data_IF_123045032142
#
_entry.id   IF_123045032142
#
_cell.length_a   1.000
_cell.length_b   1.000
_cell.length_c   1.000
_cell.angle_alpha   90.00
_cell.angle_beta   90.00
_cell.angle_gamma   90.00
#
_symmetry.space_group_name_H-M   'P 1'
#
loop_
_entity.id
_entity.type
_entity.pdbx_description
1 polymer ?
#
# COMPACT_ATOMS: atom_id res chain seq x y z
N UNK A 1 -3.08 -23.03 -23.09
CA UNK A 1 -3.46 -22.28 -24.00
C UNK A 1 -2.87 -20.71 -23.53
N UNK A 2 -1.55 -20.87 -24.29
CA UNK A 2 -0.82 -19.61 -23.70
C UNK A 2 -1.08 -17.89 -24.53
N UNK A 3 -1.90 -17.10 -23.69
CA UNK A 3 -2.18 -16.14 -24.33
C UNK A 3 -1.04 -15.15 -25.81
N UNK A 4 -0.96 -14.45 -26.38
CA UNK A 4 -0.12 -13.99 -26.57
C UNK A 4 0.53 -12.30 -25.83
N UNK A 5 2.15 -12.41 -25.96
CA UNK A 5 2.64 -12.07 -24.91
C UNK A 5 2.23 -10.69 -24.48
N UNK A 6 2.00 -10.02 -25.63
CA UNK A 6 1.08 -8.82 -25.07
C UNK A 6 0.20 -8.88 -24.16
N UNK A 7 -1.24 -9.70 -24.53
CA UNK A 7 -1.95 -9.43 -23.52
C UNK A 7 -1.26 -9.90 -22.35
N UNK A 8 -0.57 -11.17 -21.93
CA UNK A 8 -0.54 -11.40 -20.34
C UNK A 8 0.39 -10.18 -19.67
N UNK A 9 0.97 -9.39 -20.50
CA UNK A 9 1.74 -8.43 -19.98
C UNK A 9 0.52 -6.80 -19.60
N UNK A 10 -0.24 -7.33 -20.51
CA UNK A 10 -1.66 -5.88 -20.00
C UNK A 10 -2.12 -6.53 -18.53
N UNK A 11 -2.59 -7.84 -19.03
CA UNK A 11 -3.15 -8.34 -17.56
C UNK A 11 -2.57 -8.22 -15.76
N UNK A 12 -1.08 -8.44 -16.33
CA UNK A 12 -0.25 -8.35 -15.25
C UNK A 12 -0.14 -6.86 -14.87
N UNK A 13 -0.71 -5.57 -16.16
CA UNK A 13 0.38 -4.23 -15.73
C UNK A 13 -1.33 -3.80 -15.33
N UNK A 14 -2.20 -4.63 -15.18
CA UNK A 14 -3.47 -4.14 -14.74
C UNK A 14 -3.92 -4.57 -13.34
N UNK A 15 -3.32 -5.50 -12.64
CA UNK A 15 -3.58 -6.00 -11.48
C UNK A 15 -2.54 -4.83 -10.90
N UNK A 16 -1.33 -4.77 -11.47
CA UNK A 16 -0.36 -3.93 -10.70
C UNK A 16 -1.39 -2.65 -10.27
N UNK A 17 -1.45 -2.45 -11.63
CA UNK A 17 -2.31 -0.19 -11.19
C UNK A 17 -3.65 -0.58 -10.29
N UNK A 18 -4.15 -1.77 -9.94
CA UNK A 18 -5.25 -1.18 -8.60
C UNK A 18 -4.61 -1.69 -7.05
N UNK A 19 -3.40 -2.04 -7.44
CA UNK A 19 -2.58 -2.42 -6.13
C UNK A 19 -1.94 -1.24 -5.66
N UNK A 20 -1.92 -0.39 -6.56
CA UNK A 20 -0.72 1.04 -6.45
C UNK A 20 -1.83 2.03 -6.79
N UNK A 21 -1.30 3.17 -5.57
CA UNK A 21 -2.06 4.49 -5.52
C UNK A 21 -0.94 5.95 -6.21
N UNK A 22 -1.58 6.46 -6.73
CA UNK A 22 -0.85 7.74 -7.33
C UNK A 22 -0.39 8.67 -6.05
N UNK A 23 1.28 8.80 -5.84
CA UNK A 23 1.55 9.20 -4.92
C UNK A 23 1.13 11.18 -4.92
N UNK A 24 1.36 11.58 -5.69
CA UNK A 24 0.78 12.85 -6.05
C UNK A 24 -0.98 13.34 -6.41
N UNK A 25 -1.57 12.29 -6.55
CA UNK A 25 -3.14 12.81 -6.42
C UNK A 25 -3.69 12.50 -5.16
N UNK A 26 -5.10 13.08 -5.09
CA UNK A 26 -5.77 12.78 -3.87
C UNK A 26 -6.21 11.54 -3.43
N UNK A 27 -5.21 10.44 -2.96
CA UNK A 27 -5.70 8.57 -2.54
C UNK A 27 -6.32 8.43 -3.32
N UNK A 28 -6.14 8.28 -5.08
CA UNK A 28 -6.98 7.63 -5.57
C UNK A 28 -5.79 6.53 -6.50
N UNK A 29 -6.37 5.25 -7.21
CA UNK A 29 -5.73 4.61 -7.63
C UNK A 29 -5.18 5.10 -8.90
N UNK A 30 -3.47 4.62 -9.37
CA UNK A 30 -3.43 4.57 -10.63
C UNK A 30 -4.39 4.12 -11.97
N UNK A 31 -5.60 3.07 -11.66
CA UNK A 31 -6.01 2.99 -13.06
C UNK A 31 -7.03 4.07 -13.00
N UNK A 32 -7.51 4.74 -12.14
CA UNK A 32 -8.79 6.26 -11.91
C UNK A 32 -8.02 7.31 -12.04
N UNK A 33 -6.66 7.60 -12.16
CA UNK A 33 -6.20 8.84 -11.61
C UNK A 33 -5.84 9.52 -12.91
N UNK A 34 -6.18 10.48 -14.03
CA UNK A 34 -5.89 11.37 -15.19
C UNK A 34 -4.84 12.18 -14.69
N UNK A 35 -4.24 11.41 -14.12
CA UNK A 35 -3.00 12.80 -14.08
C UNK A 35 -1.78 12.32 -14.93
N UNK A 36 -1.19 13.10 -15.51
CA UNK A 36 -0.12 13.50 -16.48
C UNK A 36 0.98 12.43 -15.34
N UNK A 37 1.47 12.53 -13.85
CA UNK A 37 2.40 11.35 -13.49
C UNK A 37 2.00 10.13 -13.56
N UNK A 38 0.64 9.54 -13.72
CA UNK A 38 0.20 8.07 -13.76
C UNK A 38 0.29 7.60 -14.75
N UNK A 39 0.96 8.36 -16.07
CA UNK A 39 0.89 7.61 -17.34
C UNK A 39 2.28 7.31 -17.23
N UNK A 40 3.30 8.12 -16.74
CA UNK A 40 4.60 8.13 -16.59
C UNK A 40 5.08 6.43 -15.60
N UNK A 41 4.36 6.63 -14.72
CA UNK A 41 4.62 5.52 -13.89
C UNK A 41 4.29 3.91 -14.49
N UNK A 42 2.93 4.63 -15.29
CA UNK A 42 2.14 3.26 -16.33
C UNK A 42 3.82 2.06 -16.96
N UNK A 43 4.00 3.36 -18.02
CA UNK A 43 5.37 3.10 -18.64
C UNK A 43 6.29 2.53 -17.99
N UNK A 44 6.66 3.08 -17.08
CA UNK A 44 7.33 2.23 -16.03
C UNK A 44 7.60 0.87 -16.00
N UNK A 45 6.15 0.58 -15.10
CA UNK A 45 5.65 -0.77 -14.88
C UNK A 45 5.64 -1.28 -16.27
N UNK A 46 5.60 -1.01 -17.63
CA UNK A 46 5.42 -1.88 -18.80
C UNK A 46 6.58 -2.27 -19.21
N UNK A 47 7.52 -1.40 -19.44
CA UNK A 47 9.02 -1.23 -19.82
C UNK A 47 9.64 -2.82 -18.55
N UNK A 48 9.33 -2.24 -17.34
CA UNK A 48 9.87 -3.44 -16.24
C UNK A 48 9.07 -4.83 -16.95
N UNK A 49 7.92 -5.26 -16.95
CA UNK A 49 7.32 -6.45 -17.70
C UNK A 49 7.81 -6.52 -18.54
N UNK A 50 8.01 -5.78 -19.60
CA UNK A 50 8.34 -6.07 -21.25
C UNK A 50 10.46 -6.72 -21.05
N UNK A 51 10.93 -6.36 -19.85
CA UNK A 51 12.35 -6.47 -19.27
C UNK A 51 12.03 -7.99 -18.55
N UNK A 52 10.92 -8.41 -18.85
CA UNK A 52 10.81 -9.78 -17.62
C UNK A 52 11.28 -9.90 -16.15
N UNK A 53 11.00 -8.52 -15.58
CA UNK A 53 11.23 -8.41 -13.96
C UNK A 53 9.59 -9.20 -13.84
N UNK A 54 9.62 -10.02 -12.50
CA UNK A 54 8.44 -10.09 -11.15
C UNK A 54 7.60 -9.27 -10.98
N UNK A 55 6.13 -9.06 -10.44
CA UNK A 55 5.37 -7.88 -10.34
C UNK A 55 5.89 -7.73 -8.48
N UNK A 56 6.40 -8.34 -7.67
CA UNK A 56 7.28 -8.06 -7.13
C UNK A 56 8.50 -6.81 -7.12
N UNK A 57 9.47 -7.59 -7.96
CA UNK A 57 10.65 -6.33 -7.97
C UNK A 57 9.67 -5.07 -8.67
N UNK A 58 9.04 -5.10 -9.06
CA UNK A 58 8.28 -4.33 -9.99
C UNK A 58 7.69 -3.10 -8.58
N UNK A 59 7.05 -3.65 -7.92
CA UNK A 59 6.45 -2.95 -6.00
C UNK A 59 7.45 -2.54 -5.64
N UNK A 60 8.77 -3.42 -5.72
CA UNK A 60 10.12 -3.04 -4.71
C UNK A 60 10.69 -1.54 -5.03
N UNK A 61 10.70 -2.09 -6.79
CA UNK A 61 11.34 -0.66 -7.35
C UNK A 61 10.68 0.38 -7.30
N UNK A 62 9.24 0.42 -6.96
CA UNK A 62 8.58 1.52 -7.22
C UNK A 62 8.20 2.05 -5.41
N UNK A 63 8.43 0.85 -3.85
CA UNK A 63 8.39 1.81 -3.16
C UNK A 63 9.65 2.34 -2.99
N UNK A 64 10.86 1.38 -3.41
CA UNK A 64 12.30 2.44 -2.95
C UNK A 64 12.09 3.65 -3.79
N UNK A 65 11.32 4.00 -4.41
CA UNK A 65 11.56 5.69 -5.36
C UNK A 65 10.26 6.42 -4.76
N UNK A 66 9.03 6.01 -4.26
CA UNK A 66 8.15 6.66 -3.91
C UNK A 66 7.60 6.39 -2.74
N UNK A 67 8.25 5.50 -1.99
CA UNK A 67 7.85 5.34 -0.68
C UNK A 67 6.74 4.30 -0.27
N UNK A 68 6.50 3.75 0.81
CA UNK A 68 5.47 2.79 1.03
C UNK A 68 3.93 3.29 0.74
N UNK A 69 3.99 4.69 0.89
CA UNK A 69 2.80 5.49 -0.01
C UNK A 69 2.42 5.19 -1.15
N UNK A 70 2.61 4.82 -2.05
CA UNK A 70 2.32 4.18 -3.30
C UNK A 70 1.76 3.19 -3.20
N UNK A 71 1.72 2.21 -2.43
CA UNK A 71 1.14 0.83 -2.37
C UNK A 71 -0.58 1.28 -1.87
N UNK A 72 -1.43 0.55 -2.21
CA UNK A 72 -2.71 0.88 -1.98
C UNK A 72 -3.20 -0.08 -0.61
N UNK A 73 -2.85 -0.67 0.02
CA UNK A 73 -2.06 -1.65 0.97
C UNK A 73 -1.02 -1.53 1.84
N UNK A 74 -0.19 -0.83 2.82
CA UNK A 74 1.22 -0.37 2.95
C UNK A 74 1.57 -1.82 4.19
N UNK A 75 2.30 -2.25 3.58
CA UNK A 75 2.97 -3.54 4.54
C UNK A 75 2.79 -3.08 6.12
N UNK A 76 2.20 -4.30 6.79
CA UNK A 76 1.95 -4.43 8.67
C UNK A 76 3.49 -4.53 8.95
N UNK A 77 4.04 -2.96 8.69
CA UNK A 77 5.78 -2.85 8.92
C UNK A 77 5.86 -2.99 10.55
N UNK A 78 6.60 -3.03 11.72
CA UNK A 78 7.14 -3.01 12.99
C UNK A 78 6.96 -1.81 13.30
N UNK A 79 6.80 -0.61 12.84
CA UNK A 79 6.55 0.53 13.04
C UNK A 79 5.20 0.96 13.12
N UNK A 80 4.63 0.70 12.47
CA UNK A 80 3.34 0.85 12.64
C UNK A 80 2.41 0.35 13.39
N UNK A 81 2.70 -1.18 13.74
CA UNK A 81 2.09 -1.76 15.39
C UNK A 81 2.36 -0.87 16.49
N UNK A 82 2.68 0.34 16.90
CA UNK A 82 2.61 1.25 17.40
C UNK A 82 2.12 2.38 17.41
N UNK A 83 1.52 2.37 16.82
CA UNK A 83 0.32 3.40 15.86
C UNK A 83 -0.98 2.68 16.28
N UNK A 84 -1.16 1.13 15.82
CA UNK A 84 -2.29 0.50 16.27
C UNK A 84 -2.42 0.15 17.02
N UNK A 85 -1.37 -0.38 18.44
CA UNK A 85 -1.51 -0.95 19.27
C UNK A 85 -1.76 0.47 20.61
N UNK A 86 -0.92 1.59 20.46
CA UNK A 86 -1.66 2.85 20.99
C UNK A 86 -2.99 2.89 21.70
N UNK A 87 -3.62 3.25 21.03
CA UNK A 87 -4.65 3.13 21.19
C UNK A 87 -5.75 1.93 22.43
N UNK A 88 -5.48 0.67 22.03
CA UNK A 88 -5.67 -0.38 23.08
C UNK A 88 -4.91 -0.20 24.10
N UNK A 89 -3.60 0.20 24.07
CA UNK A 89 -2.75 0.38 25.48
C UNK A 89 -3.75 1.65 26.46
N UNK A 90 -3.96 2.35 25.59
CA UNK A 90 -4.57 3.94 26.31
C UNK A 90 -5.85 3.32 26.96
N UNK A 91 -6.76 2.86 26.79
CA UNK A 91 -7.65 2.05 26.65
C UNK A 91 -7.70 1.49 27.89
N UNK A 92 -6.81 0.01 27.69
CA UNK A 92 -6.74 -0.73 29.07
C UNK A 92 -6.30 0.03 30.18
N UNK A 93 -4.81 0.93 29.97
CA UNK A 93 -4.65 1.78 31.06
C UNK A 93 -5.98 2.54 32.09
N UNK A 94 -6.56 3.32 31.14
CA UNK A 94 -7.83 4.08 31.00
C UNK A 94 -9.22 3.15 32.25
N UNK A 95 -9.16 1.91 31.57
CA UNK A 95 -10.29 0.83 32.09
C UNK A 95 -9.64 0.48 33.54
N UNK A 96 -8.25 0.23 33.76
CA UNK A 96 -7.47 -0.43 35.24
C UNK A 96 -7.43 0.74 36.11
N UNK A 97 -7.39 2.30 35.71
CA UNK A 97 -7.39 3.25 36.72
C UNK A 97 -8.76 3.38 36.82
N UNK A 98 -9.96 3.18 36.18
CA UNK A 98 -11.10 3.30 36.74
C UNK A 98 -11.42 2.46 37.51
N UNK A 99 -11.09 1.30 37.74
CA UNK A 99 -11.57 -0.07 38.41
C UNK A 99 -10.77 0.28 39.77
N UNK A 100 -9.55 0.69 39.46
CA UNK A 100 -8.96 0.80 40.37
C UNK A 100 -9.53 2.02 41.59
N UNK A 101 -9.81 3.06 41.30
CA UNK A 101 -10.62 3.74 41.57
C UNK A 101 -11.89 3.75 42.64
N UNK A 102 -12.73 2.85 41.51
CA UNK A 102 -13.80 2.40 42.06
C UNK A 102 -13.85 1.42 43.37
N UNK A 103 -13.05 0.46 42.85
CA UNK A 103 -12.71 -0.08 44.49
C UNK A 103 -11.96 0.08 45.58
N UNK A 104 -11.76 1.59 45.48
CA UNK A 104 -10.73 2.09 46.41
C UNK A 104 -11.59 3.16 47.43
N UNK A 105 -13.28 2.97 46.74
CA UNK A 105 -14.05 4.39 46.93
C UNK A 105 -15.17 3.22 48.00
N UNK A 106 -15.30 2.23 47.68
CA UNK A 106 -15.88 1.13 48.17
C UNK A 106 -14.78 1.08 49.87
#
# INVERSE_FOLDING_TARGET
MTLPPTLEINERAHNLYRQLRCPVCQNQSLEDSDAHLTTDIKKIILNKLEQGETDQQIIDYLVLRYGNFILLDPPLDPYTYLLWLGPLIIFILGLYKIIFFLKKTD
#
